data_IF_667326346510
#
_entry.id   IF_667326346510
#
_cell.length_a   1.000
_cell.length_b   1.000
_cell.length_c   1.000
_cell.angle_alpha   90.00
_cell.angle_beta   90.00
_cell.angle_gamma   90.00
#
_symmetry.space_group_name_H-M   'P 1'
#
loop_
_entity.id
_entity.type
_entity.pdbx_description
1 polymer ?
#
# COMPACT_ATOMS: atom_id res chain seq x y z
N UNK A 1 10.95 3.48 7.87
CA UNK A 1 10.46 2.62 8.84
C UNK A 1 9.57 1.64 7.88
N UNK A 2 10.00 -0.06 8.45
CA UNK A 2 8.42 -0.71 7.69
C UNK A 2 7.53 -0.99 8.32
N UNK A 3 6.38 -1.20 8.18
CA UNK A 3 5.06 -1.40 8.99
C UNK A 3 4.26 -1.87 8.13
N UNK A 4 3.66 -3.27 8.96
CA UNK A 4 2.67 -4.39 8.39
C UNK A 4 1.56 -4.32 9.39
N UNK A 5 0.30 -4.05 8.83
CA UNK A 5 -1.29 -3.89 9.44
C UNK A 5 -1.92 -4.65 8.48
N UNK A 6 -3.17 -6.00 9.29
CA UNK A 6 -4.31 -5.77 9.24
C UNK A 6 -5.24 -5.07 8.97
N UNK A 7 -6.06 -4.30 7.85
CA UNK A 7 -6.60 -3.50 7.61
C UNK A 7 -7.95 -3.50 7.91
N UNK A 8 -8.30 -4.99 7.73
CA UNK A 8 -9.96 -5.34 8.39
C UNK A 8 -10.70 -3.88 8.92
N UNK A 9 -10.07 -3.60 10.24
CA UNK A 9 -11.14 -2.71 11.36
C UNK A 9 -10.42 -1.05 11.06
N UNK A 10 -9.76 -0.92 9.79
CA UNK A 10 -9.49 0.38 9.83
C UNK A 10 -10.20 1.11 9.07
N UNK A 11 -10.55 2.13 8.89
CA UNK A 11 -11.29 3.57 7.94
C UNK A 11 -9.83 4.22 7.26
N UNK A 12 -9.02 3.26 6.63
CA UNK A 12 -7.90 3.44 5.94
C UNK A 12 -6.43 3.80 6.41
N UNK A 13 -5.50 4.11 5.90
CA UNK A 13 -4.81 5.12 6.28
C UNK A 13 -4.58 6.30 6.95
N UNK A 14 -5.26 7.28 6.14
CA UNK A 14 -5.07 8.72 6.30
C UNK A 14 -5.87 8.52 7.83
N UNK A 15 -5.48 9.71 8.90
CA UNK A 15 -6.24 10.21 9.61
C UNK A 15 -7.39 10.75 9.59
N UNK A 16 -8.43 10.69 10.40
CA UNK A 16 -9.71 11.20 9.96
C UNK A 16 -10.64 11.16 11.85
N UNK A 17 -10.85 12.11 11.81
CA UNK A 17 -11.77 12.66 13.32
C UNK A 17 -13.08 11.61 13.50
N UNK A 18 -13.16 10.66 14.73
CA UNK A 18 -13.67 9.74 15.48
C UNK A 18 -13.30 8.72 14.44
N UNK A 19 -12.59 8.24 14.23
CA UNK A 19 -12.39 7.05 12.78
C UNK A 19 -10.65 6.23 13.24
N UNK A 20 -10.65 4.92 13.48
CA UNK A 20 -9.56 4.01 13.78
C UNK A 20 -9.18 4.47 12.43
N UNK A 21 -7.58 4.55 12.43
CA UNK A 21 -7.06 4.75 11.13
C UNK A 21 -5.69 4.17 11.51
N UNK A 22 -4.49 3.78 10.78
CA UNK A 22 -3.25 3.40 10.68
C UNK A 22 -2.77 3.91 11.19
N UNK A 23 -2.70 5.86 10.38
CA UNK A 23 -1.72 6.61 10.68
C UNK A 23 -1.81 6.98 12.36
N UNK A 24 -3.72 7.16 12.88
CA UNK A 24 -3.58 7.30 14.16
C UNK A 24 -2.82 6.49 15.07
N UNK A 25 -3.40 5.27 15.30
CA UNK A 25 -2.68 3.90 15.96
C UNK A 25 -1.19 4.28 16.12
N UNK A 26 -0.47 4.54 14.80
CA UNK A 26 0.66 4.64 14.77
C UNK A 26 1.63 5.89 15.27
N UNK A 27 0.88 6.93 15.15
CA UNK A 27 0.87 8.32 15.54
C UNK A 27 1.14 8.06 17.01
N UNK A 28 -0.05 7.47 17.58
CA UNK A 28 -0.28 7.34 19.12
C UNK A 28 1.24 6.33 20.18
N UNK A 29 1.62 5.32 18.94
CA UNK A 29 2.37 4.48 19.81
C UNK A 29 3.78 5.42 20.13
N UNK A 30 4.11 5.99 18.48
CA UNK A 30 5.15 6.96 18.29
C UNK A 30 5.22 8.04 19.45
N UNK A 31 3.93 8.81 19.84
CA UNK A 31 4.19 9.46 21.10
C UNK A 31 4.66 9.36 22.03
N UNK A 32 4.08 7.66 22.38
CA UNK A 32 5.02 7.15 23.99
C UNK A 32 6.48 7.24 24.28
N UNK A 33 6.77 8.39 23.92
CA UNK A 33 8.80 8.11 23.95
C UNK A 33 8.84 8.65 25.53
N UNK A 34 10.40 8.55 25.72
CA UNK A 34 10.58 8.69 27.22
C UNK A 34 11.06 10.18 27.68
N UNK A 35 10.46 10.62 28.47
CA UNK A 35 10.58 12.09 28.96
C UNK A 35 11.77 12.44 28.46
N UNK A 36 11.69 13.53 27.58
CA UNK A 36 12.70 14.95 26.89
C UNK A 36 12.96 13.84 25.28
N UNK A 37 12.34 13.23 25.12
CA UNK A 37 12.18 12.30 23.77
C UNK A 37 11.60 13.71 22.65
N UNK A 38 11.65 13.97 21.65
CA UNK A 38 11.08 14.52 20.58
C UNK A 38 10.03 13.43 19.94
N UNK A 39 8.35 13.72 20.10
CA UNK A 39 7.47 13.28 19.45
C UNK A 39 7.85 13.91 17.77
N UNK A 40 7.57 12.69 17.28
CA UNK A 40 7.38 12.64 15.17
C UNK A 40 6.09 13.82 15.51
N UNK A 41 6.19 14.59 14.33
CA UNK A 41 4.89 15.81 14.33
C UNK A 41 4.02 15.16 13.31
N UNK A 42 4.52 14.50 12.43
CA UNK A 42 3.44 13.91 11.55
C UNK A 42 4.44 12.55 10.84
N UNK A 43 3.48 11.36 10.63
CA UNK A 43 4.28 10.47 9.74
C UNK A 43 3.78 9.88 8.03
N UNK A 44 4.90 10.39 7.42
CA UNK A 44 4.86 10.57 6.16
C UNK A 44 4.96 8.97 5.52
N UNK A 45 3.75 8.51 4.60
CA UNK A 45 3.63 7.39 4.03
C UNK A 45 3.95 7.29 2.07
N UNK A 46 4.20 5.82 1.93
CA UNK A 46 4.78 6.03 0.56
C UNK A 46 3.49 5.81 -0.32
N UNK A 47 2.46 5.09 0.25
CA UNK A 47 0.51 5.28 -0.02
C UNK A 47 0.28 5.22 0.79
N UNK A 48 -1.45 5.94 0.42
CA UNK A 48 -2.04 5.65 1.62
C UNK A 48 -3.29 4.56 0.79
N UNK A 49 -3.76 3.37 1.92
CA UNK A 49 -4.21 2.33 1.55
C UNK A 49 -5.66 2.80 2.16
N UNK A 50 -6.59 2.20 1.38
CA UNK A 50 -7.98 2.30 1.91
C UNK A 50 -8.50 1.46 2.74
N UNK A 51 -9.48 1.93 2.91
CA UNK A 51 -10.62 1.47 4.08
C UNK A 51 -10.23 -0.23 4.20
N UNK A 52 -9.91 -1.29 4.64
CA UNK A 52 -9.84 -2.56 4.76
C UNK A 52 -8.74 -3.28 4.14
N UNK A 53 -8.15 -2.35 3.36
CA UNK A 53 -6.71 -2.95 2.15
C UNK A 53 -5.78 -3.19 3.50
N UNK A 54 -5.07 -4.40 3.40
CA UNK A 54 -3.82 -4.82 4.09
C UNK A 54 -2.63 -3.97 3.52
N UNK A 55 -1.52 -4.20 4.50
CA UNK A 55 0.09 -3.65 4.05
C UNK A 55 0.55 -5.18 4.74
N UNK A 56 1.73 -5.82 4.34
CA UNK A 56 3.06 -6.87 4.52
C UNK A 56 4.03 -5.43 4.73
N UNK A 57 3.95 -4.48 3.51
CA UNK A 57 5.50 -3.80 3.72
C UNK A 57 5.17 -2.26 3.18
N UNK A 58 3.94 -1.53 4.31
CA UNK A 58 4.11 -0.43 3.93
C UNK A 58 5.19 0.49 4.09
N UNK A 59 6.02 1.33 3.90
CA UNK A 59 6.83 2.42 3.87
C UNK A 59 6.45 4.01 4.93
N UNK A 60 7.23 4.43 5.83
CA UNK A 60 7.16 5.64 6.48
C UNK A 60 8.45 6.10 6.87
N UNK A 61 7.92 7.65 7.03
CA UNK A 61 9.44 8.33 8.03
C UNK A 61 8.40 9.26 8.39
N UNK A 62 9.67 9.31 9.25
CA UNK A 62 9.19 10.23 10.48
C UNK A 62 10.07 11.65 10.83
N UNK A 63 10.14 12.78 10.66
CA UNK A 63 11.25 13.80 10.71
C UNK A 63 11.06 13.69 11.92
N UNK A 64 12.39 12.98 13.40
CA UNK A 64 12.21 13.57 14.65
C UNK A 64 13.91 14.10 14.38
N UNK A 65 13.24 15.28 15.13
CA UNK A 65 14.80 16.21 15.78
C UNK A 65 15.44 14.85 17.08
N UNK A 66 16.58 14.88 16.96
CA UNK A 66 17.21 14.04 17.69
C UNK A 66 16.33 13.27 18.96
N UNK A 67 16.12 12.17 18.73
CA UNK A 67 15.59 10.87 19.46
C UNK A 67 15.69 10.67 20.53
N UNK A 68 16.74 11.64 21.25
CA UNK A 68 17.64 11.73 22.27
C UNK A 68 16.57 11.60 23.78
N UNK A 69 15.96 10.85 23.75
CA UNK A 69 15.28 10.39 24.93
C UNK A 69 15.97 9.75 26.20
N UNK A 70 15.96 10.31 27.42
CA UNK A 70 16.73 9.84 28.40
C UNK A 70 16.20 8.81 29.06
N UNK A 71 16.68 7.19 29.45
CA UNK A 71 15.73 6.43 29.63
C UNK A 71 15.39 7.06 31.05
N UNK A 72 14.74 6.47 32.05
CA UNK A 72 14.77 6.27 33.49
C UNK A 72 15.63 6.46 34.32
N UNK A 73 16.86 6.07 33.80
CA UNK A 73 18.19 6.14 34.45
C UNK A 73 18.48 7.17 34.20
N UNK A 74 18.36 8.24 32.90
CA UNK A 74 18.83 9.64 32.19
C UNK A 74 19.76 9.06 31.38
N UNK A 75 19.97 8.22 30.69
CA UNK A 75 20.95 7.28 29.91
C UNK A 75 19.98 7.60 28.18
N UNK A 76 21.17 8.17 27.13
CA UNK A 76 20.25 7.99 25.96
C UNK A 76 20.15 6.87 25.66
N UNK A 77 19.26 6.34 25.08
CA UNK A 77 19.31 5.39 24.13
C UNK A 77 20.08 4.69 23.01
N UNK A 78 21.34 5.14 23.06
CA UNK A 78 22.25 5.61 21.79
C UNK A 78 22.93 4.03 21.63
N UNK A 79 23.01 3.51 20.53
CA UNK A 79 24.10 2.51 19.86
C UNK A 79 25.50 2.57 20.48
N UNK A 80 26.35 1.66 19.99
CA UNK A 80 27.63 1.88 19.92
C UNK A 80 28.62 3.07 19.10
N UNK A 81 27.56 3.26 18.22
CA UNK A 81 28.01 4.80 17.47
C UNK A 81 27.18 5.89 17.59
N UNK A 82 26.51 6.01 19.25
CA UNK A 82 25.79 7.16 19.27
C UNK A 82 24.96 7.63 18.46
N UNK A 83 24.10 6.67 17.86
CA UNK A 83 22.70 6.51 16.87
C UNK A 83 21.58 5.97 17.88
N UNK A 84 20.44 7.06 17.53
CA UNK A 84 19.21 6.06 18.85
C UNK A 84 19.07 4.65 18.74
N UNK A 85 18.96 3.83 19.54
CA UNK A 85 18.83 2.48 19.64
C UNK A 85 17.26 2.16 18.83
N UNK A 86 17.52 2.03 17.26
CA UNK A 86 16.03 1.68 16.45
C UNK A 86 15.48 0.26 16.91
N UNK A 87 16.20 -0.38 17.44
CA UNK A 87 15.90 -2.08 17.85
C UNK A 87 15.12 -1.94 19.05
N UNK A 88 15.42 -1.06 19.84
CA UNK A 88 14.66 -0.95 21.28
C UNK A 88 13.68 -0.04 21.17
N UNK A 89 13.37 1.14 20.04
CA UNK A 89 12.85 1.66 20.02
C UNK A 89 11.44 1.22 19.22
N UNK A 90 11.60 -0.02 18.50
CA UNK A 90 11.09 -0.62 17.55
C UNK A 90 10.27 -1.61 18.39
N UNK A 91 11.18 -2.12 19.44
CA UNK A 91 10.35 -2.93 20.36
C UNK A 91 9.44 -2.31 21.79
N UNK A 92 9.60 -1.08 21.85
CA UNK A 92 8.49 -0.29 22.61
C UNK A 92 7.84 0.14 21.82
N UNK A 93 7.82 0.80 20.55
CA UNK A 93 6.60 0.79 20.00
C UNK A 93 5.65 -0.06 19.74
N UNK A 94 6.28 -1.38 19.35
CA UNK A 94 5.33 -2.22 19.41
C UNK A 94 4.95 -2.97 20.56
N UNK A 95 4.94 -2.50 21.42
CA UNK A 95 4.06 -2.69 22.89
C UNK A 95 3.13 -1.77 22.87
N UNK A 96 2.99 -0.91 22.72
CA UNK A 96 2.20 0.15 22.61
C UNK A 96 1.03 -0.09 21.51
N UNK A 97 1.46 -0.20 20.13
CA UNK A 97 0.43 -0.89 19.03
C UNK A 97 -0.04 -2.43 19.43
N UNK A 98 -1.34 -2.10 18.50
CA UNK A 98 -2.51 -2.91 18.95
C UNK A 98 -2.10 -4.61 17.82
N UNK A 99 -2.71 -5.10 18.04
CA UNK A 99 -2.25 -6.65 17.46
C UNK A 99 -2.43 -6.85 15.81
N UNK A 100 -2.83 -5.84 15.36
CA UNK A 100 -3.26 -5.51 13.64
C UNK A 100 -2.34 -4.65 13.05
N UNK A 101 -1.32 -4.28 14.37
CA UNK A 101 -0.31 -3.04 13.28
C UNK A 101 1.02 -3.31 14.29
N UNK A 102 1.82 -3.71 13.41
CA UNK A 102 3.73 -3.59 13.63
C UNK A 102 4.57 -3.02 13.24
N UNK A 103 5.80 -2.43 13.58
CA UNK A 103 6.79 -1.87 13.07
C UNK A 103 8.04 -3.32 12.98
N UNK A 104 7.90 -3.56 11.62
CA UNK A 104 8.83 -4.72 11.47
C UNK A 104 10.40 -4.23 11.28
N UNK A 105 10.84 -3.45 10.98
CA UNK A 105 12.00 -2.36 10.46
C UNK A 105 11.86 -1.08 11.21
N UNK A 106 13.23 -0.46 11.46
CA UNK A 106 13.07 0.82 11.74
C UNK A 106 14.88 1.39 11.21
N UNK A 107 15.37 1.90 10.60
CA UNK A 107 16.22 2.75 10.01
C UNK A 107 16.42 3.79 10.13
N UNK A 108 17.94 4.96 10.47
CA UNK A 108 18.33 6.30 9.93
C UNK A 108 18.20 5.96 8.24
N UNK A 109 17.19 7.11 7.99
CA UNK A 109 17.10 7.15 6.35
C UNK A 109 18.37 7.61 5.63
N UNK A 110 18.61 7.62 4.46
CA UNK A 110 19.62 8.62 3.85
C UNK A 110 19.47 10.01 3.68
N UNK A 111 19.96 10.88 3.62
CA UNK A 111 19.45 12.83 3.67
C UNK A 111 18.53 12.39 2.08
N UNK A 112 17.41 13.19 2.04
CA UNK A 112 16.45 13.52 1.09
C UNK A 112 15.75 12.61 0.92
N UNK A 113 15.65 11.62 1.95
CA UNK A 113 14.56 10.13 1.75
C UNK A 113 12.96 11.39 2.15
N UNK A 114 12.24 10.68 0.83
CA UNK A 114 10.93 11.10 1.24
C UNK A 114 9.96 9.85 0.59
N UNK A 115 9.52 8.73 1.64
CA UNK A 115 8.67 8.05 1.59
C UNK A 115 7.36 7.51 0.42
N UNK A 116 6.88 9.16 0.51
CA UNK A 116 5.98 9.55 -0.65
C UNK A 116 7.00 9.32 -2.13
N UNK A 117 7.50 10.56 -2.38
CA UNK A 117 7.96 11.24 -3.33
C UNK A 117 9.52 10.32 -4.34
N UNK A 118 10.56 9.96 -3.33
CA UNK A 118 11.20 9.21 -3.68
C UNK A 118 10.80 7.99 -4.10
N UNK A 119 9.72 7.04 -4.06
CA UNK A 119 9.37 5.78 -4.28
C UNK A 119 9.52 5.72 -5.70
N UNK A 120 9.82 4.97 -6.57
CA UNK A 120 9.59 4.16 -7.84
C UNK A 120 8.46 3.24 -8.21
N UNK A 121 8.37 2.57 -7.00
CA UNK A 121 7.20 1.32 -7.58
C UNK A 121 6.76 0.91 -6.07
N UNK A 122 5.07 0.78 -6.45
CA UNK A 122 4.58 0.23 -5.68
C UNK A 122 3.92 -1.62 -6.06
N UNK A 123 4.35 -2.63 -5.20
CA UNK A 123 3.82 -3.98 -5.65
C UNK A 123 2.46 -3.69 -4.29
N UNK A 124 1.35 -4.95 -5.13
CA UNK A 124 0.21 -4.82 -4.50
C UNK A 124 0.09 -6.50 -4.80
N UNK A 125 -0.52 -7.20 -4.08
CA UNK A 125 -1.11 -8.77 -3.98
C UNK A 125 -2.68 -8.56 -4.02
N UNK A 126 -3.61 -9.15 -4.65
CA UNK A 126 -5.04 -9.05 -4.25
C UNK A 126 -4.99 -11.27 -4.41
N UNK A 127 -5.85 -11.60 -3.34
CA UNK A 127 -5.90 -12.69 -3.74
C UNK A 127 -7.91 -13.20 -3.64
N UNK A 128 -8.02 -14.29 -4.40
CA UNK A 128 -9.49 -14.09 -4.84
C UNK A 128 -9.19 -15.97 -4.29
N UNK A 129 -10.58 -16.81 -3.69
CA UNK A 129 -11.07 -18.10 -3.88
C UNK A 129 -12.42 -17.70 -4.67
N UNK A 130 -12.48 -18.72 -5.56
CA UNK A 130 -13.28 -19.32 -6.39
C UNK A 130 -14.06 -20.48 -6.37
N UNK A 131 -13.85 -21.13 -5.08
CA UNK A 131 -14.52 -22.08 -4.11
C UNK A 131 -15.35 -22.15 -4.20
N UNK A 132 -16.65 -23.32 -4.46
CA UNK A 132 -18.08 -23.13 -4.44
C UNK A 132 -18.75 -22.82 -3.32
N UNK A 133 -17.76 -23.33 -1.94
CA UNK A 133 -18.11 -23.15 -0.62
C UNK A 133 -17.34 -21.86 -0.06
N UNK A 134 -16.97 -20.98 -1.08
CA UNK A 134 -16.44 -19.74 -0.61
C UNK A 134 -15.21 -19.79 -0.31
N UNK A 135 -14.43 -19.33 1.07
CA UNK A 135 -13.14 -18.96 1.48
C UNK A 135 -12.43 -19.76 2.68
N UNK A 136 -11.62 -20.28 2.64
CA UNK A 136 -11.12 -20.62 3.72
C UNK A 136 -10.88 -19.68 5.37
N UNK A 137 -11.40 -20.37 6.38
CA UNK A 137 -11.96 -19.44 7.38
C UNK A 137 -10.95 -18.59 8.30
N UNK A 138 -9.50 -19.34 8.07
CA UNK A 138 -8.20 -18.63 7.94
C UNK A 138 -7.54 -17.38 7.39
N UNK A 139 -8.22 -17.54 6.26
CA UNK A 139 -7.80 -16.58 5.01
C UNK A 139 -9.19 -15.41 4.83
N UNK A 140 -10.30 -15.01 5.45
CA UNK A 140 -10.77 -14.52 5.14
C UNK A 140 -11.35 -13.29 5.66
N UNK A 141 -10.12 -13.01 6.00
CA UNK A 141 -9.49 -11.21 6.28
C UNK A 141 -8.63 -10.49 4.89
N UNK A 142 -8.02 -11.71 3.94
CA UNK A 142 -7.60 -11.04 3.12
C UNK A 142 -7.43 -12.13 1.84
N UNK A 143 -8.80 -12.68 1.48
CA UNK A 143 -9.24 -13.60 0.49
C UNK A 143 -10.62 -13.19 -0.43
N UNK A 144 -10.90 -12.66 -1.68
CA UNK A 144 -12.06 -12.42 -1.76
C UNK A 144 -13.22 -13.60 -2.18
N UNK A 145 -14.05 -14.09 -1.58
CA UNK A 145 -14.90 -15.19 -2.33
C UNK A 145 -15.31 -14.97 -3.83
N UNK A 146 -15.36 -15.39 -4.70
CA UNK A 146 -15.99 -15.20 -5.95
C UNK A 146 -16.53 -17.05 -6.33
N UNK A 147 -17.60 -16.58 -6.42
CA UNK A 147 -18.80 -17.95 -6.64
C UNK A 147 -18.66 -18.67 -8.38
N UNK A 148 -18.05 -18.42 -8.56
CA UNK A 148 -17.20 -18.50 -10.42
C UNK A 148 -16.33 -19.39 -10.14
N UNK A 149 -16.11 -20.22 -11.26
CA UNK A 149 -15.01 -20.71 -11.75
C UNK A 149 -14.03 -19.69 -12.87
N UNK A 150 -12.76 -19.39 -11.98
CA UNK A 150 -11.87 -18.29 -12.73
C UNK A 150 -11.24 -18.87 -13.90
N UNK A 151 -11.16 -18.17 -14.92
CA UNK A 151 -9.66 -18.74 -16.09
C UNK A 151 -8.82 -17.72 -15.78
N UNK A 152 -7.87 -18.32 -15.54
CA UNK A 152 -6.66 -17.53 -15.23
C UNK A 152 -5.75 -16.63 -16.38
N UNK A 153 -6.03 -17.81 -17.56
CA UNK A 153 -5.48 -17.52 -18.96
C UNK A 153 -5.79 -16.11 -19.54
N UNK A 154 -7.63 -16.16 -19.62
CA UNK A 154 -8.37 -15.08 -19.90
C UNK A 154 -8.22 -14.05 -19.31
N UNK A 155 -7.88 -13.70 -17.52
CA UNK A 155 -7.47 -12.72 -17.16
C UNK A 155 -5.87 -12.15 -17.74
N UNK A 156 -5.26 -12.73 -17.81
CA UNK A 156 -3.42 -12.49 -18.34
C UNK A 156 -3.49 -12.00 -19.54
N UNK A 157 -4.32 -12.88 -20.48
CA UNK A 157 -4.78 -11.95 -21.83
C UNK A 157 -5.27 -10.73 -21.72
N UNK A 158 -5.89 -10.31 -21.38
CA UNK A 158 -7.16 -8.86 -21.11
C UNK A 158 -5.96 -7.87 -20.36
N UNK A 159 -5.23 -8.80 -19.32
CA UNK A 159 -4.46 -7.69 -18.58
C UNK A 159 -3.13 -7.05 -19.86
N UNK A 160 -3.21 -7.55 -20.94
CA UNK A 160 -1.56 -7.27 -21.60
C UNK A 160 -2.09 -5.90 -22.26
N UNK A 161 -3.20 -5.67 -22.10
CA UNK A 161 -4.08 -4.37 -22.39
C UNK A 161 -4.06 -3.06 -21.93
N UNK A 162 -3.96 -3.70 -20.64
CA UNK A 162 -3.90 -2.58 -19.47
C UNK A 162 -2.25 -2.11 -19.01
N UNK A 163 -1.22 -2.67 -19.55
CA UNK A 163 0.21 -2.76 -19.30
C UNK A 163 0.72 -1.26 -20.10
N UNK A 164 1.70 -0.63 -19.12
CA UNK A 164 2.50 0.10 -19.56
C UNK A 164 1.63 1.47 -19.16
N UNK A 165 2.36 2.66 -20.26
CA UNK A 165 2.06 4.08 -19.68
C UNK A 165 0.53 4.57 -20.33
N UNK A 166 -0.42 4.83 -19.01
CA UNK A 166 -1.66 4.95 -19.84
C UNK A 166 -2.70 5.49 -18.88
N UNK A 167 -3.51 6.23 -19.09
CA UNK A 167 -4.86 7.19 -18.88
C UNK A 167 -5.57 6.22 -17.85
N UNK A 168 -5.66 5.86 -16.71
CA UNK A 168 -6.28 4.84 -15.83
C UNK A 168 -8.09 5.80 -15.43
N UNK A 169 -8.30 7.07 -16.00
CA UNK A 169 -9.48 8.11 -15.74
C UNK A 169 -10.37 7.05 -15.27
N UNK A 170 -10.73 5.78 -16.08
CA UNK A 170 -11.96 4.94 -16.05
C UNK A 170 -12.08 3.71 -14.70
N UNK A 171 -10.40 3.72 -14.35
CA UNK A 171 -10.35 3.06 -13.43
C UNK A 171 -10.06 3.62 -11.79
N UNK A 172 -10.24 4.55 -12.15
CA UNK A 172 -9.63 5.75 -10.68
C UNK A 172 -11.00 6.71 -10.08
N UNK A 173 -11.28 6.72 -8.88
CA UNK A 173 -12.00 7.66 -8.31
C UNK A 173 -11.33 9.04 -8.42
N UNK A 174 -11.92 10.12 -9.36
CA UNK A 174 -11.32 10.87 -9.41
C UNK A 174 -11.25 12.14 -7.89
N UNK A 175 -9.84 12.47 -8.54
CA UNK A 175 -9.80 14.25 -7.07
C UNK A 175 -9.41 15.13 -8.23
N UNK A 176 -9.94 16.29 -7.23
CA UNK A 176 -9.21 17.43 -7.80
C UNK A 176 -7.68 17.84 -7.74
N UNK A 177 -6.96 18.04 -8.72
CA UNK A 177 -5.55 18.15 -8.68
C UNK A 177 -4.61 17.01 -8.94
N UNK A 178 -5.69 15.51 -9.26
CA UNK A 178 -4.57 14.48 -9.30
C UNK A 178 -4.59 13.93 -10.90
N UNK A 179 -3.37 13.63 -11.32
CA UNK A 179 -3.32 12.72 -12.88
C UNK A 179 -3.39 11.65 -12.49
N UNK A 180 -4.11 10.95 -13.37
CA UNK A 180 -4.62 9.69 -13.37
C UNK A 180 -3.79 8.37 -14.82
N UNK A 181 -2.83 9.55 -14.97
CA UNK A 181 -1.63 8.49 -15.88
C UNK A 181 -0.50 7.92 -15.24
N UNK A 182 -0.61 7.07 -15.21
CA UNK A 182 0.08 5.86 -14.47
C UNK A 182 1.22 5.11 -15.26
N UNK A 183 2.16 4.27 -15.24
CA UNK A 183 2.82 3.29 -15.54
C UNK A 183 2.46 2.42 -15.18
N UNK A 184 1.95 1.06 -15.27
CA UNK A 184 1.26 -0.08 -14.79
C UNK A 184 2.23 -1.29 -15.46
N UNK A 185 3.25 -1.69 -15.00
CA UNK A 185 4.44 -2.18 -15.09
C UNK A 185 4.56 -3.58 -15.11
N UNK A 186 3.27 -4.23 -14.14
CA UNK A 186 3.20 -5.49 -13.65
C UNK A 186 1.55 -5.95 -14.04
N UNK A 187 0.91 -6.50 -14.31
CA UNK A 187 -0.26 -7.29 -14.20
C UNK A 187 -0.46 -8.93 -14.19
N UNK A 188 -0.45 -10.05 -13.08
CA UNK A 188 -0.30 -10.81 -13.60
C UNK A 188 -0.44 -12.03 -12.62
N UNK A 189 -1.85 -12.91 -13.08
CA UNK A 189 -2.75 -13.48 -12.46
C UNK A 189 -1.82 -14.98 -12.74
N UNK A 190 -1.93 -15.64 -11.52
CA UNK A 190 -1.92 -16.80 -11.14
C UNK A 190 -2.88 -17.85 -10.12
N UNK A 191 -2.73 -19.19 -10.37
CA UNK A 191 -3.49 -20.27 -9.93
C UNK A 191 -2.38 -20.83 -9.21
N UNK A 192 -2.97 -20.70 -7.48
CA UNK A 192 -2.08 -21.02 -6.10
C UNK A 192 -2.40 -22.40 -5.71
N UNK A 193 -3.60 -23.06 -5.96
CA UNK A 193 -3.93 -24.24 -5.61
C UNK A 193 -5.44 -24.32 -6.45
N UNK A 194 -6.05 -25.50 -5.78
CA UNK A 194 -7.37 -25.60 -6.70
C UNK A 194 -8.55 -24.41 -6.84
N UNK A 195 -8.55 -23.76 -6.25
CA UNK A 195 -9.75 -22.42 -5.76
C UNK A 195 -8.95 -21.50 -5.43
N UNK A 196 -7.32 -21.15 -4.89
CA UNK A 196 -6.89 -19.81 -4.91
C UNK A 196 -6.25 -19.58 -5.91
N UNK A 197 -6.82 -18.15 -6.64
CA UNK A 197 -6.05 -17.30 -7.49
C UNK A 197 -5.59 -15.90 -6.89
N UNK A 198 -4.28 -15.52 -7.35
CA UNK A 198 -3.70 -14.33 -6.98
C UNK A 198 -3.52 -13.66 -7.88
N UNK A 199 -3.35 -12.46 -7.45
CA UNK A 199 -2.72 -11.03 -8.76
C UNK A 199 -1.60 -10.35 -8.11
N UNK A 200 -0.71 -10.17 -8.91
CA UNK A 200 0.58 -9.17 -8.57
C UNK A 200 0.44 -7.99 -9.20
N UNK A 201 0.41 -6.75 -8.38
CA UNK A 201 0.17 -5.55 -9.32
C UNK A 201 1.35 -4.50 -8.85
N UNK A 202 2.28 -4.01 -10.25
CA UNK A 202 2.97 -2.88 -9.92
C UNK A 202 2.98 -2.24 -10.96
N UNK A 203 2.96 -0.90 -10.59
CA UNK A 203 2.95 0.65 -10.95
C UNK A 203 4.08 1.43 -10.45
N UNK A 204 4.58 2.48 -11.23
CA UNK A 204 4.88 3.50 -10.79
C UNK A 204 4.28 4.44 -9.24
N UNK A 205 2.90 4.54 -9.40
CA UNK A 205 2.01 4.84 -8.29
C UNK A 205 0.47 4.28 -8.79
N UNK A 206 -0.48 4.42 -7.82
CA UNK A 206 -1.80 4.14 -8.20
C UNK A 206 -2.75 5.60 -7.47
N UNK A 207 -4.18 5.41 -8.66
CA UNK A 207 -4.71 6.69 -8.11
C UNK A 207 -5.30 6.02 -7.39
N UNK A 208 -6.72 6.73 -6.98
CA UNK A 208 -7.68 6.03 -5.43
C UNK A 208 -8.74 4.75 -6.46
N UNK A 209 -8.50 3.45 -5.67
CA UNK A 209 -9.69 2.28 -6.09
C UNK A 209 -8.67 1.95 -7.10
N UNK A 210 -8.02 2.07 -8.08
CA UNK A 210 -7.27 1.97 -9.17
C UNK A 210 -7.09 0.37 -8.74
N UNK A 211 -6.30 -0.36 -8.84
CA UNK A 211 -5.90 -1.36 -7.93
C UNK A 211 -7.18 -2.45 -7.90
N UNK A 212 -8.24 -2.36 -7.55
CA UNK A 212 -9.44 -2.80 -7.08
C UNK A 212 -10.41 -2.60 -7.95
N UNK A 213 -10.29 -1.86 -8.69
CA UNK A 213 -11.22 -1.40 -10.60
C UNK A 213 -10.44 -2.42 -11.48
N UNK A 214 -9.28 -2.21 -11.38
CA UNK A 214 -9.04 -3.03 -12.35
C UNK A 214 -9.12 -4.53 -11.94
N UNK A 215 -8.70 -5.24 -10.84
CA UNK A 215 -9.07 -6.67 -10.35
C UNK A 215 -10.95 -7.02 -10.77
N UNK A 216 -11.37 -6.09 -10.91
CA UNK A 216 -12.95 -6.09 -10.94
C UNK A 216 -13.44 -6.23 -12.07
N UNK A 217 -13.16 -5.59 -13.09
CA UNK A 217 -12.90 -5.51 -14.10
C UNK A 217 -12.61 -6.85 -15.02
N UNK A 218 -11.47 -7.57 -14.31
CA UNK A 218 -11.07 -8.89 -14.66
C UNK A 218 -11.29 -10.05 -14.08
N UNK A 219 -11.73 -9.77 -13.38
CA UNK A 219 -12.77 -11.03 -12.61
C UNK A 219 -14.32 -11.52 -13.37
N UNK A 220 -14.53 -10.58 -14.10
CA UNK A 220 -15.88 -10.32 -14.74
C UNK A 220 -15.06 -11.17 -16.05
N UNK A 221 -13.85 -10.67 -16.75
CA UNK A 221 -13.52 -11.28 -17.83
C UNK A 221 -13.13 -12.51 -17.36
N UNK A 222 -12.32 -13.40 -15.97
CA UNK A 222 -12.18 -14.57 -16.05
C UNK A 222 -13.08 -15.61 -15.97
N UNK A 223 -14.51 -14.90 -15.23
CA UNK A 223 -15.81 -15.91 -15.11
C UNK A 223 -16.82 -15.68 -16.12
N UNK A 224 -16.00 -15.41 -17.48
CA UNK A 224 -17.55 -15.19 -18.98
C UNK A 224 -17.95 -13.82 -18.87
N UNK A 225 -18.23 -13.50 -18.40
CA UNK A 225 -19.18 -12.40 -18.19
C UNK A 225 -19.01 -11.58 -19.27
N UNK A 226 -17.31 -10.87 -19.15
CA UNK A 226 -17.22 -9.88 -20.25
C UNK A 226 -16.35 -10.97 -21.10
N UNK A 227 -16.06 -9.92 -22.51
CA UNK A 227 -15.09 -10.88 -23.28
C UNK A 227 -13.88 -10.33 -23.21
N UNK A 228 -12.98 -10.88 -23.66
CA UNK A 228 -11.22 -10.18 -23.09
C UNK A 228 -10.83 -8.77 -23.44
N UNK A 229 -11.41 -8.42 -24.42
CA UNK A 229 -10.95 -6.56 -25.33
C UNK A 229 -11.66 -6.12 -24.20
N UNK A 230 -12.85 -6.15 -22.97
CA UNK A 230 -13.36 -5.10 -22.31
C UNK A 230 -12.55 -4.12 -21.60
N UNK A 231 -11.66 -5.13 -20.84
CA UNK A 231 -10.62 -4.21 -19.85
C UNK A 231 -10.17 -3.10 -20.72
N UNK A 232 -9.55 -3.59 -21.68
CA UNK A 232 -9.34 -2.13 -23.08
C UNK A 232 -10.20 -1.21 -23.33
N UNK A 233 -11.27 -1.04 -23.62
CA UNK A 233 -12.41 -0.64 -24.17
C UNK A 233 -12.70 0.21 -22.73
N UNK A 234 -13.00 -0.53 -21.77
CA UNK A 234 -12.90 0.78 -20.34
C UNK A 234 -12.05 1.66 -20.51
N UNK A 235 -10.70 1.06 -20.61
CA UNK A 235 -9.42 2.12 -20.83
C UNK A 235 -9.49 3.10 -21.32
N UNK A 236 -9.84 2.82 -22.74
CA UNK A 236 -10.04 3.88 -23.88
C UNK A 236 -10.90 5.03 -23.81
N UNK A 237 -11.99 3.86 -23.25
CA UNK A 237 -13.98 5.38 -23.29
C UNK A 237 -13.24 6.41 -21.75
N UNK A 238 -12.79 6.01 -21.12
CA UNK A 238 -12.06 6.87 -19.96
C UNK A 238 -13.35 6.93 -19.01
N UNK A 239 -14.75 6.14 -19.42
CA UNK A 239 -15.64 6.38 -18.47
C UNK A 239 -15.70 5.52 -17.25
N UNK A 240 -16.21 5.40 -15.97
CA UNK A 240 -16.21 4.50 -15.21
C UNK A 240 -17.07 3.71 -14.77
N UNK A 241 -16.93 2.43 -15.76
CA UNK A 241 -17.89 1.32 -16.09
C UNK A 241 -17.63 -0.20 -14.80
N UNK A 242 -16.62 -0.18 -14.39
CA UNK A 242 -16.07 -1.31 -14.15
C UNK A 242 -16.52 -1.76 -12.14
N UNK A 243 -17.16 -2.78 -11.82
CA UNK A 243 -17.49 -2.99 -10.48
C UNK A 243 -15.89 -2.49 -9.36
N UNK A 244 -15.95 -2.38 -8.07
CA UNK A 244 -14.45 -2.26 -7.63
C UNK A 244 -14.15 -3.25 -6.66
N UNK A 245 -13.40 -4.03 -7.09
CA UNK A 245 -13.32 -5.83 -5.82
C UNK A 245 -13.55 -5.00 -4.63
N UNK A 246 -14.06 -5.69 -3.38
CA UNK A 246 -13.73 -5.63 -2.09
C UNK A 246 -12.14 -5.40 -1.85
N UNK A 247 -12.06 -4.50 -0.84
CA UNK A 247 -10.95 -3.84 -0.08
C UNK A 247 -10.03 -5.09 0.52
N UNK A 248 -10.77 -5.95 1.26
CA UNK A 248 -10.15 -6.90 2.06
C UNK A 248 -9.40 -7.89 1.14
N UNK A 249 -9.35 -8.27 0.33
CA UNK A 249 -8.71 -8.91 -0.75
C UNK A 249 -7.32 -8.51 -1.37
N UNK A 250 -6.98 -7.14 -1.10
CA UNK A 250 -5.93 -6.48 -1.29
C UNK A 250 -4.70 -6.03 -0.48
N UNK A 251 -3.70 -6.60 -0.21
CA UNK A 251 -2.57 -5.88 0.41
C UNK A 251 -1.17 -5.28 -0.52
N UNK A 252 -1.28 -4.41 0.39
CA UNK A 252 0.20 -3.78 -0.49
C UNK A 252 1.63 -4.38 0.32
N UNK A 253 2.38 -4.55 -0.70
CA UNK A 253 3.40 -5.94 -0.33
C UNK A 253 5.05 -5.46 -0.26
N UNK A 254 4.89 -4.37 -1.34
CA UNK A 254 6.31 -3.61 -1.10
C UNK A 254 5.90 -2.68 -1.53
N UNK A 255 7.54 -1.65 -1.39
CA UNK A 255 7.41 -0.28 -2.02
C UNK A 255 9.09 0.01 -2.27
N UNK A 256 9.02 0.05 -3.97
CA UNK A 256 10.85 0.36 -4.30
C UNK A 256 11.20 1.95 -4.25
N UNK A 257 12.41 1.88 -3.79
CA UNK A 257 13.25 2.80 -3.83
C UNK A 257 14.42 3.03 -4.64
N UNK A 258 14.78 3.71 -5.47
CA UNK A 258 15.96 3.67 -5.49
C UNK A 258 17.66 3.96 -4.78
N UNK A 259 18.69 3.92 -5.46
CA UNK A 259 19.98 3.90 -4.37
C UNK A 259 19.94 5.37 -3.13
N UNK A 260 20.29 5.47 -2.64
CA UNK A 260 20.59 6.50 -1.42
C UNK A 260 20.72 8.28 -1.88
N UNK A 261 21.93 7.65 -3.51
CA UNK A 261 22.61 8.72 -3.72
C UNK A 261 21.30 9.69 -4.87
N UNK A 262 20.11 8.82 -5.18
CA UNK A 262 19.39 9.19 -6.08
C UNK A 262 17.94 9.72 -5.63
N UNK A 263 17.84 9.24 -4.05
CA UNK A 263 16.54 9.56 -3.29
C UNK A 263 16.25 11.09 -3.65
N UNK A 264 16.95 12.01 -3.13
CA UNK A 264 16.27 13.39 -3.35
C UNK A 264 16.04 13.80 -4.66
N UNK A 265 17.18 14.04 -6.09
CA UNK A 265 16.73 13.86 -7.06
C UNK A 265 14.99 13.38 -7.56
N UNK A 266 15.08 12.12 -7.44
CA UNK A 266 13.89 11.09 -7.34
C UNK A 266 12.07 11.77 -6.72
N UNK A 267 12.56 12.70 -5.71
CA UNK A 267 11.60 13.22 -4.78
C UNK A 267 11.07 14.52 -5.24
N UNK A 268 12.21 15.34 -5.96
CA UNK A 268 12.00 16.71 -6.56
C UNK A 268 11.44 16.20 -8.06
N UNK A 269 11.39 15.67 -8.33
CA UNK A 269 11.14 15.02 -9.96
C UNK A 269 9.61 14.54 -9.74
N UNK A 270 9.45 13.66 -8.95
CA UNK A 270 7.80 13.57 -8.44
C UNK A 270 7.22 14.76 -8.37
N UNK A 271 7.95 15.70 -7.46
CA UNK A 271 6.82 16.97 -6.98
C UNK A 271 6.77 17.67 -8.17
N UNK A 272 8.05 18.07 -9.14
CA UNK A 272 7.59 18.90 -10.33
C UNK A 272 6.32 17.93 -11.21
N UNK A 273 6.58 16.47 -11.53
CA UNK A 273 5.58 16.03 -12.76
C UNK A 273 3.94 16.17 -11.50
N UNK A 274 3.81 16.65 -10.61
CA UNK A 274 2.57 16.83 -9.76
C UNK A 274 1.54 17.93 -10.10
N UNK A 275 2.62 19.16 -10.30
CA UNK A 275 1.76 20.63 -10.39
C UNK A 275 1.66 20.56 -11.88
N UNK A 276 0.26 20.62 -11.78
CA UNK A 276 -0.73 21.51 -13.29
C UNK A 276 0.29 22.79 -13.52
N UNK A 277 0.65 22.65 -14.90
CA UNK A 277 1.24 23.78 -15.63
C UNK A 277 -0.21 24.63 -16.09
#
# INVERSE_FOLDING_TARGET
>A
MDVSYDGTDFSGWARQPGRRTVQGVLEEALAKQPPGASVPKSVVVAGRTDAGVHAAGQVVHVDASPLAGKTRSGRLELDEQGIPDLGRMRHRWNRYLPGDVRVLDARVAAPGFDARFSAVRRHYLYRVSDAPWGVDPLRRHDTLAWGRPLSVDAMNEASAALLGLQDFAAFCKQREGGTTIRELQRLVWRRIGTHAVEVEVSADAFCHSMVRSLVGALLLVGDGRRPLDWPGDVLESRTRDSAVAPAHGLTLMAVDYPPDAELAARADQTRAMRTPS
#
